data_IF_712936128028
#
_entry.id   IF_712936128028
#
_cell.length_a   1.000
_cell.length_b   1.000
_cell.length_c   1.000
_cell.angle_alpha   90.00
_cell.angle_beta   90.00
_cell.angle_gamma   90.00
#
_symmetry.space_group_name_H-M   'P 1'
#
loop_
_entity.id
_entity.type
_entity.pdbx_description
1 polymer ?
#
# COMPACT_ATOMS: atom_id res chain seq x y z
N UNK A 1 31.17 33.86 2.56
CA UNK A 1 30.78 33.46 1.12
C UNK A 1 30.30 31.81 1.47
N UNK A 2 31.54 31.69 2.00
CA UNK A 2 31.50 29.95 2.75
C UNK A 2 30.34 29.57 3.76
N UNK A 3 29.78 30.59 4.14
CA UNK A 3 29.07 30.30 5.53
C UNK A 3 27.77 30.04 4.84
N UNK A 4 27.34 31.03 3.58
CA UNK A 4 26.42 31.01 2.97
C UNK A 4 26.06 29.96 1.78
N UNK A 5 27.08 29.43 1.63
CA UNK A 5 27.00 27.81 0.46
C UNK A 5 26.78 26.97 1.93
N UNK A 6 27.09 26.62 3.11
CA UNK A 6 27.50 25.99 3.84
C UNK A 6 25.57 25.98 4.33
N UNK A 7 24.79 26.88 4.73
CA UNK A 7 23.43 27.30 4.43
C UNK A 7 22.71 26.03 3.51
N UNK A 8 22.56 26.70 2.08
CA UNK A 8 22.29 25.77 1.29
C UNK A 8 23.00 24.55 1.00
N UNK A 9 24.03 24.02 1.38
CA UNK A 9 24.09 22.52 0.91
C UNK A 9 23.71 21.87 1.91
N UNK A 10 23.48 22.10 3.50
CA UNK A 10 22.46 21.67 4.66
C UNK A 10 21.22 21.53 3.93
N UNK A 11 20.22 22.91 3.72
CA UNK A 11 19.25 22.96 3.25
C UNK A 11 18.61 22.31 2.13
N UNK A 12 19.67 22.16 1.00
CA UNK A 12 19.33 20.86 0.20
C UNK A 12 19.31 19.09 0.38
N UNK A 13 20.69 18.90 1.35
CA UNK A 13 20.89 17.63 1.88
C UNK A 13 19.41 17.22 2.77
N UNK A 14 18.94 18.25 2.97
CA UNK A 14 17.33 18.09 4.09
C UNK A 14 16.45 17.18 3.37
N UNK A 15 16.24 18.82 2.41
CA UNK A 15 15.05 18.47 0.92
C UNK A 15 15.42 17.23 0.34
N UNK A 16 16.33 16.77 -0.08
CA UNK A 16 16.89 15.52 -0.63
C UNK A 16 16.64 14.31 0.20
N UNK A 17 16.96 14.16 1.20
CA UNK A 17 16.63 13.31 2.25
C UNK A 17 15.62 12.88 2.36
N UNK A 18 14.73 14.14 2.82
CA UNK A 18 13.40 13.61 2.71
C UNK A 18 12.57 13.02 1.56
N UNK A 19 13.18 13.75 0.71
CA UNK A 19 12.45 13.12 -0.46
C UNK A 19 12.88 11.67 -1.18
N UNK A 20 14.16 11.60 -0.78
CA UNK A 20 14.47 9.97 -1.42
C UNK A 20 13.68 9.28 -0.10
N UNK A 21 12.94 9.38 1.10
CA UNK A 21 12.73 8.94 2.27
C UNK A 21 11.25 8.82 1.70
N UNK A 22 10.53 9.88 0.79
CA UNK A 22 9.22 9.70 0.14
C UNK A 22 8.98 9.14 -1.04
N UNK A 23 9.83 9.00 -1.90
CA UNK A 23 9.72 8.95 -3.18
C UNK A 23 10.64 7.70 -3.71
N UNK A 24 11.63 7.60 -2.71
CA UNK A 24 12.35 6.06 -3.33
C UNK A 24 12.46 5.12 -2.37
N UNK A 25 12.60 3.86 -2.39
CA UNK A 25 12.51 2.77 -1.79
C UNK A 25 13.63 1.68 -1.14
N UNK A 26 14.81 2.73 -2.17
CA UNK A 26 15.85 2.50 -2.03
C UNK A 26 16.67 3.48 -1.33
N UNK A 27 17.67 3.09 -0.39
CA UNK A 27 18.41 3.55 0.58
C UNK A 27 19.87 4.23 0.09
N UNK A 28 20.02 3.00 -1.42
CA UNK A 28 21.49 3.32 -2.06
C UNK A 28 21.19 4.08 -3.59
N UNK A 29 20.47 5.30 -3.25
CA UNK A 29 20.82 6.23 -4.62
C UNK A 29 21.48 7.79 -4.41
N UNK A 30 23.28 7.55 -4.48
CA UNK A 30 23.96 8.55 -3.90
C UNK A 30 23.45 9.68 -5.17
N UNK A 31 22.25 10.59 -4.44
CA UNK A 31 22.45 11.78 -4.85
C UNK A 31 23.29 13.14 -4.67
N UNK A 32 23.77 13.46 -6.33
CA UNK A 32 24.91 14.62 -6.19
C UNK A 32 24.41 15.93 -5.81
N UNK A 33 23.90 16.11 -5.01
CA UNK A 33 24.28 17.67 -4.55
C UNK A 33 24.69 18.81 -5.27
N UNK A 34 24.30 19.22 -5.96
CA UNK A 34 24.88 20.48 -6.81
C UNK A 34 24.48 21.59 -6.53
N UNK A 35 25.25 22.42 -5.49
CA UNK A 35 24.78 23.77 -5.35
C UNK A 35 24.98 24.79 -6.53
N UNK A 36 23.83 25.37 -6.96
CA UNK A 36 24.42 26.86 -7.41
C UNK A 36 25.12 27.70 -7.35
N UNK A 37 26.06 27.23 -7.31
CA UNK A 37 26.73 28.87 -6.87
C UNK A 37 26.64 30.02 -7.10
N UNK A 38 26.09 30.21 -8.57
CA UNK A 38 25.49 31.46 -9.38
C UNK A 38 24.08 31.96 -8.62
N UNK A 39 23.69 31.44 -7.74
CA UNK A 39 22.71 32.19 -7.14
C UNK A 39 22.76 31.66 -5.53
N UNK A 40 23.36 32.19 -4.46
CA UNK A 40 23.18 32.04 -3.72
C UNK A 40 22.64 33.25 -2.64
N UNK A 41 21.39 33.86 -3.74
CA UNK A 41 20.82 35.14 -2.71
C UNK A 41 20.00 34.23 -1.38
N UNK A 42 19.77 35.63 -0.60
CA UNK A 42 18.67 35.32 0.33
C UNK A 42 16.84 34.83 -0.11
N UNK A 43 16.98 35.49 -1.58
CA UNK A 43 15.77 35.14 -2.23
C UNK A 43 15.53 33.48 -1.88
N UNK A 44 16.11 32.78 -2.62
CA UNK A 44 16.82 31.92 -2.95
C UNK A 44 16.80 30.95 -1.76
N UNK A 45 17.50 30.89 -0.93
CA UNK A 45 17.61 30.60 0.51
C UNK A 45 16.01 30.55 1.12
N UNK A 46 15.39 31.70 0.81
CA UNK A 46 13.91 31.36 1.27
C UNK A 46 13.27 30.68 0.86
N UNK A 47 13.32 30.16 -0.15
CA UNK A 47 12.31 29.30 -1.11
C UNK A 47 12.67 28.07 -0.50
N UNK A 48 14.03 27.71 -1.08
CA UNK A 48 14.38 26.19 -0.31
C UNK A 48 14.19 25.89 0.93
N UNK A 49 14.09 26.82 1.99
CA UNK A 49 13.79 26.65 3.37
C UNK A 49 12.09 26.43 3.57
N UNK A 50 11.29 27.09 2.56
CA UNK A 50 9.81 26.69 2.23
C UNK A 50 9.31 25.41 1.45
N UNK A 51 10.16 25.07 0.54
CA UNK A 51 10.17 23.59 0.28
C UNK A 51 10.44 22.57 1.06
N UNK A 52 11.53 22.66 2.22
CA UNK A 52 11.59 21.94 3.02
C UNK A 52 10.88 21.82 4.09
N UNK A 53 9.95 22.81 4.50
CA UNK A 53 8.90 22.73 5.19
C UNK A 53 7.70 21.85 4.43
N UNK A 54 7.38 22.60 3.40
CA UNK A 54 6.43 21.92 2.67
C UNK A 54 6.57 20.22 2.48
N UNK A 55 8.00 19.62 2.23
CA UNK A 55 8.05 18.34 2.53
C UNK A 55 8.21 17.77 3.58
N UNK A 56 8.59 18.32 4.80
CA UNK A 56 8.47 17.89 6.34
C UNK A 56 7.01 17.66 6.25
N UNK A 57 6.22 18.95 6.34
CA UNK A 57 4.23 18.42 6.48
C UNK A 57 3.92 17.52 5.65
N UNK A 58 4.49 17.36 4.44
CA UNK A 58 3.25 16.07 3.47
C UNK A 58 4.47 14.41 4.35
N UNK A 59 5.52 14.40 4.78
CA UNK A 59 6.59 13.58 5.26
C UNK A 59 5.71 13.37 6.64
N UNK A 60 5.17 14.35 7.37
CA UNK A 60 4.39 14.46 8.99
C UNK A 60 3.13 13.41 8.60
N UNK A 61 2.17 14.11 7.57
CA UNK A 61 0.98 13.74 6.61
C UNK A 61 0.28 12.57 6.69
N UNK A 62 1.89 12.00 5.71
CA UNK A 62 2.11 10.27 5.15
C UNK A 62 2.31 9.69 6.37
N UNK A 63 3.08 10.21 7.44
CA UNK A 63 3.15 9.11 8.72
C UNK A 63 1.72 8.81 9.01
N UNK A 64 1.11 9.49 9.36
CA UNK A 64 0.14 9.54 10.42
C UNK A 64 -1.01 9.45 9.50
N UNK A 65 -1.05 8.74 8.46
CA UNK A 65 -1.65 8.36 7.50
C UNK A 65 -1.38 7.11 7.58
N UNK A 66 -0.23 6.45 7.41
CA UNK A 66 0.26 5.16 7.11
C UNK A 66 0.25 4.42 8.67
N UNK A 67 0.01 5.16 9.55
CA UNK A 67 -0.07 4.62 11.22
C UNK A 67 -1.72 4.29 11.21
N UNK A 68 -2.93 5.09 10.62
CA UNK A 68 -3.62 4.88 10.86
C UNK A 68 -4.13 3.30 9.86
N UNK A 69 -3.51 3.46 8.72
CA UNK A 69 -3.67 2.24 7.89
C UNK A 69 -3.42 1.24 8.58
N UNK A 70 -2.16 1.26 9.65
CA UNK A 70 -1.68 0.03 10.08
C UNK A 70 -3.20 -0.28 11.51
N UNK A 71 -3.36 0.85 12.21
CA UNK A 71 -4.88 0.84 13.16
C UNK A 71 -5.88 0.14 12.60
N UNK A 72 -6.13 0.20 11.25
CA UNK A 72 -7.43 -0.26 10.56
C UNK A 72 -6.89 -1.89 10.39
N UNK A 73 -5.99 -1.63 9.83
CA UNK A 73 -5.31 -3.68 9.58
C UNK A 73 -5.84 -4.33 10.93
N UNK A 74 -5.18 -3.55 12.11
CA UNK A 74 -4.60 -4.28 13.06
C UNK A 74 -6.01 -5.07 13.86
N UNK A 75 -7.32 -3.73 13.28
CA UNK A 75 -8.38 -4.23 13.70
C UNK A 75 -9.31 -4.65 12.91
N UNK A 76 -8.92 -5.58 11.72
CA UNK A 76 -9.15 -6.29 10.87
C UNK A 76 -8.88 -7.67 11.11
N UNK A 77 -7.43 -7.47 11.45
CA UNK A 77 -7.50 -8.73 11.67
C UNK A 77 -7.25 -9.43 12.74
N UNK A 78 -7.85 -8.58 13.86
CA UNK A 78 -8.02 -8.62 15.29
C UNK A 78 -9.80 -9.55 15.62
N UNK A 79 -10.86 -8.78 14.32
CA UNK A 79 -12.04 -9.57 13.94
C UNK A 79 -11.98 -10.71 13.70
N UNK A 80 -10.92 -11.01 12.61
CA UNK A 80 -11.00 -12.52 11.31
C UNK A 80 -9.74 -13.16 12.09
N UNK A 81 -9.74 -13.12 12.99
CA UNK A 81 -8.31 -14.26 13.98
C UNK A 81 -7.15 -14.39 13.06
N UNK A 82 -6.89 -13.48 12.29
CA UNK A 82 -5.58 -13.30 11.56
C UNK A 82 -4.12 -12.69 12.34
N UNK A 83 -3.15 -13.09 12.00
CA UNK A 83 -2.23 -12.79 12.72
C UNK A 83 -1.55 -11.63 11.79
N UNK A 84 -1.66 -10.42 12.57
CA UNK A 84 -1.17 -8.64 11.92
C UNK A 84 0.20 -8.71 11.53
N UNK A 85 1.34 -9.12 12.23
CA UNK A 85 2.31 -9.12 11.90
C UNK A 85 2.80 -9.70 10.09
N UNK A 86 2.18 -11.02 10.45
CA UNK A 86 2.05 -11.70 9.14
C UNK A 86 1.46 -10.94 8.28
N UNK A 87 0.43 -10.32 8.35
CA UNK A 87 -0.64 -9.70 7.28
C UNK A 87 0.48 -8.01 7.09
N UNK A 88 0.82 -7.58 7.52
CA UNK A 88 1.77 -6.36 7.31
C UNK A 88 2.93 -6.47 6.55
N UNK A 89 4.19 -8.28 6.97
CA UNK A 89 5.11 -8.27 6.44
C UNK A 89 4.91 -8.38 5.03
N UNK A 90 3.48 -8.96 4.73
CA UNK A 90 3.10 -9.50 3.08
C UNK A 90 3.20 -8.00 2.32
N UNK A 91 3.08 -7.12 2.74
CA UNK A 91 3.03 -4.99 1.84
C UNK A 91 4.75 -5.29 1.97
N UNK A 92 5.22 -4.69 2.98
CA UNK A 92 7.19 -4.31 3.37
C UNK A 92 7.45 -5.21 4.85
N UNK A 93 8.43 -6.00 4.47
CA UNK A 93 8.94 -6.84 5.97
C UNK A 93 9.34 -5.45 6.64
N UNK A 94 9.51 -4.02 6.46
CA UNK A 94 9.58 -3.19 7.61
C UNK A 94 8.61 -2.78 8.04
N UNK A 95 7.20 -3.06 8.08
CA UNK A 95 6.33 -2.78 8.13
C UNK A 95 5.88 -3.25 9.82
N UNK A 96 6.20 -4.54 10.19
CA UNK A 96 5.96 -5.35 11.10
C UNK A 96 6.67 -4.50 12.53
N UNK A 97 6.94 -5.22 13.75
CA UNK A 97 7.84 -4.98 14.82
C UNK A 97 8.62 -3.61 15.08
N UNK A 98 8.78 -3.38 13.73
CA UNK A 98 9.82 -2.35 14.45
C UNK A 98 9.38 -0.99 13.27
N UNK A 99 7.92 -0.81 13.17
CA UNK A 99 7.76 0.73 12.40
C UNK A 99 8.11 1.76 13.50
N UNK A 100 9.35 2.55 13.56
CA UNK A 100 8.70 3.46 14.30
C UNK A 100 9.44 4.71 13.69
N UNK A 101 8.75 4.96 12.52
CA UNK A 101 8.76 5.91 11.30
C UNK A 101 10.04 5.49 10.88
N UNK A 102 10.61 5.31 11.11
CA UNK A 102 12.53 4.71 10.16
C UNK A 102 12.04 4.56 8.65
N UNK A 103 11.11 3.68 8.44
CA UNK A 103 10.65 3.33 7.14
C UNK A 103 9.77 3.64 6.13
N UNK A 104 9.96 3.19 4.99
CA UNK A 104 9.87 3.18 3.35
C UNK A 104 8.25 4.30 3.52
N UNK A 105 8.25 5.21 3.56
CA UNK A 105 6.50 6.46 3.44
C UNK A 105 6.59 6.50 1.86
N UNK A 106 6.99 5.52 1.08
CA UNK A 106 6.58 6.02 -0.07
C UNK A 106 5.22 5.43 -0.60
N UNK A 107 4.68 5.77 -1.71
CA UNK A 107 3.42 5.58 -2.22
C UNK A 107 2.86 4.05 -2.25
N UNK A 108 4.04 2.79 -2.67
CA UNK A 108 4.10 2.10 -3.04
C UNK A 108 3.74 1.13 -1.35
N UNK A 109 4.04 1.98 -0.35
CA UNK A 109 3.87 1.34 0.84
C UNK A 109 2.20 1.10 1.31
N UNK A 110 1.58 2.62 1.23
CA UNK A 110 0.73 3.12 1.30
C UNK A 110 -0.22 2.27 0.44
N UNK A 111 -0.67 2.27 -0.60
CA UNK A 111 -0.82 1.39 -1.82
C UNK A 111 -1.14 0.04 -1.33
N UNK A 112 -0.24 -0.85 -0.92
CA UNK A 112 0.02 -2.09 -0.37
C UNK A 112 -1.19 -2.27 1.01
N UNK A 113 -0.87 -0.97 1.93
CA UNK A 113 -1.75 -1.53 3.22
C UNK A 113 -3.07 -1.35 2.63
N UNK A 114 -3.28 -0.09 2.08
CA UNK A 114 -4.58 0.01 1.14
C UNK A 114 -5.88 -1.48 1.01
N UNK A 115 -4.57 -1.88 -0.27
CA UNK A 115 -5.29 -3.25 -0.99
C UNK A 115 -5.27 -4.44 -0.32
N UNK A 116 -4.44 -4.02 1.04
CA UNK A 116 -4.78 -5.31 2.29
C UNK A 116 -5.81 -5.04 2.68
N UNK A 117 -6.19 -3.70 3.61
CA UNK A 117 -7.26 -3.38 3.91
C UNK A 117 -8.80 -3.92 2.96
N UNK A 118 -8.55 -3.60 2.11
CA UNK A 118 -9.29 -3.93 0.84
C UNK A 118 -9.58 -5.61 0.94
N UNK A 119 -8.78 -6.40 0.48
CA UNK A 119 -8.74 -7.88 0.82
C UNK A 119 -9.81 -8.36 2.05
N UNK A 120 -9.05 -7.40 3.48
CA UNK A 120 -9.37 -8.01 4.57
C UNK A 120 -10.79 -7.67 4.38
N UNK A 121 -11.13 -7.08 3.93
CA UNK A 121 -12.66 -6.67 3.77
C UNK A 121 -13.76 -7.14 2.95
N UNK A 122 -12.93 -7.71 1.75
CA UNK A 122 -14.00 -8.40 1.03
C UNK A 122 -13.54 -10.15 1.32
N UNK A 123 -12.50 -10.78 2.35
CA UNK A 123 -12.62 -12.01 3.38
C UNK A 123 -13.97 -12.14 3.89
N UNK A 124 -14.38 -11.14 4.34
CA UNK A 124 -16.11 -10.74 4.85
C UNK A 124 -17.08 -11.72 4.26
N UNK A 125 -17.11 -11.66 3.18
CA UNK A 125 -18.14 -11.06 2.26
C UNK A 125 -18.18 -12.86 1.30
N UNK A 126 -16.87 -13.94 1.56
CA UNK A 126 -16.67 -15.50 1.25
C UNK A 126 -16.91 -16.22 2.39
N UNK A 127 -17.12 -15.65 3.71
CA UNK A 127 -18.03 -16.66 4.25
C UNK A 127 -18.98 -16.75 4.93
N UNK A 128 -19.47 -15.86 4.10
CA UNK A 128 -21.34 -15.68 4.25
C UNK A 128 -21.86 -16.16 2.98
N UNK A 129 -21.36 -16.51 2.12
CA UNK A 129 -22.03 -16.74 0.39
C UNK A 129 -21.60 -18.78 0.33
N UNK A 130 -21.24 -19.10 0.92
CA UNK A 130 -21.38 -20.66 0.73
C UNK A 130 -22.38 -21.58 1.11
N UNK A 131 -23.90 -20.90 1.70
CA UNK A 131 -24.78 -22.02 1.68
C UNK A 131 -25.71 -22.59 0.74
N UNK A 132 -25.47 -23.62 0.35
CA UNK A 132 -26.66 -24.71 -0.33
C UNK A 132 -27.77 -23.80 -1.28
N UNK A 133 -27.57 -24.18 -2.41
CA UNK A 133 -28.87 -24.54 -3.41
C UNK A 133 -27.65 -25.63 -4.77
N UNK A 134 -27.76 -26.72 -4.51
CA UNK A 134 -29.18 -27.31 -5.25
C UNK A 134 -29.73 -28.40 -4.40
N UNK A 135 -30.64 -28.24 -4.34
CA UNK A 135 -31.42 -29.38 -3.78
C UNK A 135 -32.95 -29.62 -4.48
N UNK A 136 -32.99 -30.01 -5.98
CA UNK A 136 -34.29 -29.98 -6.69
C UNK A 136 -34.37 -31.52 -6.83
N UNK A 137 -35.18 -31.93 -5.98
CA UNK A 137 -36.21 -33.35 -6.35
C UNK A 137 -37.72 -32.74 -7.16
N UNK A 138 -37.61 -32.98 -7.62
CA UNK A 138 -39.25 -32.62 -8.57
C UNK A 138 -39.27 -33.03 -10.04
N UNK A 139 -39.49 -34.25 -9.91
CA UNK A 139 -40.89 -34.69 -11.31
C UNK A 139 -40.15 -34.21 -12.80
N UNK A 140 -40.52 -35.47 -13.97
CA UNK A 140 -41.65 -35.41 -14.50
C UNK A 140 -41.32 -36.86 -15.25
N UNK A 141 -42.85 -37.05 -15.18
CA UNK A 141 -43.43 -37.96 -16.10
C UNK A 141 -44.86 -37.67 -15.99
N UNK A 142 -46.02 -38.33 -17.04
CA UNK A 142 -45.54 -39.15 -18.51
C UNK A 142 -45.63 -38.85 -19.47
N UNK A 143 -45.32 -39.05 -20.74
CA UNK A 143 -45.83 -39.90 -21.85
C UNK A 143 -45.27 -39.56 -23.04
N UNK A 144 -45.30 -40.95 -24.26
CA UNK A 144 -46.54 -41.91 -24.17
C UNK A 144 -45.54 -43.03 -25.14
N UNK A 145 -46.08 -44.18 -25.06
CA UNK A 145 -45.71 -45.27 -26.47
C UNK A 145 -46.03 -44.89 -28.17
N UNK A 146 -44.93 -45.12 -28.73
CA UNK A 146 -44.89 -45.97 -29.79
C UNK A 146 -43.99 -45.91 -30.44
N UNK A 147 -43.12 -47.17 -30.77
CA UNK A 147 -43.26 -47.61 -32.12
C UNK A 147 -41.99 -48.81 -32.51
N UNK A 148 -42.39 -50.60 -32.12
CA UNK A 148 -41.99 -51.65 -32.78
C UNK A 148 -41.38 -51.00 -33.78
N UNK A 149 -39.82 -51.89 -34.06
CA UNK A 149 -39.76 -52.72 -34.88
C UNK A 149 -38.12 -52.94 -35.74
N UNK A 150 -37.77 -53.86 -35.45
CA UNK A 150 -36.95 -54.49 -35.99
C UNK A 150 -35.05 -53.54 -36.06
N UNK A 151 -34.29 -54.88 -35.68
CA UNK A 151 -33.44 -55.35 -36.36
C UNK A 151 -32.66 -56.57 -35.90
N UNK A 152 -32.42 -56.96 -36.78
CA UNK A 152 -32.15 -58.95 -37.07
C UNK A 152 -30.26 -58.83 -36.79
N UNK A 153 -29.96 -59.58 -36.20
CA UNK A 153 -28.74 -60.12 -36.17
C UNK A 153 -28.49 -61.42 -35.74
N UNK A 154 -28.14 -61.82 -36.91
CA UNK A 154 -26.96 -63.62 -36.36
C UNK A 154 -26.21 -63.63 -37.36
#
# INVERSE_FOLDING_TARGET
MQERRNQFVEVLAQIEKISNKLYNDSDDTPSSLVVDESDLSIRKLGQLHSELRDLQQDKDDRLNHVLDLLKTVHSLCKVLGLDFETTVAKVHPSLGVDFEGKKSLTNKTIMGLTSTIQRLRNVKIKEGATVQRENKCGNHHPDSLASSQGIFFL
#
